data_IF_029678961919
#
_entry.id   IF_029678961919
#
_cell.length_a   1.000
_cell.length_b   1.000
_cell.length_c   1.000
_cell.angle_alpha   90.00
_cell.angle_beta   90.00
_cell.angle_gamma   90.00
#
_symmetry.space_group_name_H-M   'P 1'
#
loop_
_entity.id
_entity.type
_entity.pdbx_description
1 polymer ?
#
# COMPACT_ATOMS: atom_id res chain seq x y z
N UNK A 1 -7.71 -27.59 4.01
CA UNK A 1 -6.38 -27.65 4.54
C UNK A 1 -6.80 -26.46 5.56
N UNK A 2 -6.09 -26.98 7.05
CA UNK A 2 -6.36 -25.56 8.04
C UNK A 2 -5.62 -23.95 7.43
N UNK A 3 -6.22 -23.10 7.57
CA UNK A 3 -5.80 -21.86 7.81
C UNK A 3 -4.65 -21.17 8.44
N UNK A 4 -3.72 -20.53 7.91
CA UNK A 4 -2.60 -20.24 8.21
C UNK A 4 -3.02 -19.64 9.65
N UNK A 5 -2.07 -19.50 10.39
CA UNK A 5 -2.18 -18.63 11.88
C UNK A 5 -1.44 -17.16 10.87
N UNK A 6 -2.28 -15.77 11.34
CA UNK A 6 -1.49 -14.64 10.65
C UNK A 6 -1.19 -13.62 11.69
N UNK A 7 0.35 -13.07 12.10
CA UNK A 7 0.81 -11.92 12.36
C UNK A 7 0.28 -10.81 11.54
N UNK A 8 -0.01 -9.90 12.05
CA UNK A 8 -0.19 -8.15 11.01
C UNK A 8 0.61 -7.58 12.82
N UNK A 9 1.36 -7.00 11.88
CA UNK A 9 1.98 -5.40 12.51
C UNK A 9 2.05 -4.76 12.15
N UNK A 10 1.64 -3.36 12.69
CA UNK A 10 1.08 -2.86 12.15
C UNK A 10 -0.72 -2.26 12.33
N UNK A 11 -2.04 -3.28 12.90
CA UNK A 11 -2.63 -3.59 12.80
C UNK A 11 -3.56 -2.13 13.08
N UNK A 12 -3.06 -1.13 13.80
CA UNK A 12 -4.00 0.09 14.28
C UNK A 12 -3.63 1.27 13.26
N UNK A 13 -2.96 0.94 11.81
CA UNK A 13 -2.54 1.66 10.82
C UNK A 13 -4.17 1.77 9.98
N UNK A 14 -3.51 2.53 8.66
CA UNK A 14 -4.63 2.96 7.73
C UNK A 14 -5.17 1.41 7.00
N UNK A 15 -4.04 0.63 6.40
CA UNK A 15 -3.90 -0.41 5.76
C UNK A 15 -3.94 -1.91 6.80
N UNK A 16 -3.53 -1.27 7.80
CA UNK A 16 -3.02 -2.83 8.95
C UNK A 16 -4.74 -3.10 9.54
N UNK A 17 -5.18 -2.29 9.89
CA UNK A 17 -6.75 -2.28 10.25
C UNK A 17 -7.65 -3.07 9.23
N UNK A 18 -7.78 -2.61 7.95
CA UNK A 18 -8.24 -3.73 7.13
C UNK A 18 -7.73 -4.93 6.96
N UNK A 19 -6.23 -5.20 7.14
CA UNK A 19 -5.63 -6.43 6.71
C UNK A 19 -5.87 -7.36 7.75
N UNK A 20 -6.19 -7.25 9.03
CA UNK A 20 -6.48 -7.20 10.32
C UNK A 20 -8.00 -8.06 10.39
N UNK A 21 -8.88 -7.00 9.27
CA UNK A 21 -10.61 -7.26 9.61
C UNK A 21 -10.74 -8.39 8.97
N UNK A 22 -9.99 -8.47 7.24
CA UNK A 22 -9.80 -8.90 6.37
C UNK A 22 -9.63 -10.60 6.46
N UNK A 23 -8.35 -10.36 7.71
CA UNK A 23 -7.82 -11.85 7.52
C UNK A 23 -8.83 -12.69 9.25
N UNK A 24 -9.43 -11.73 9.62
CA UNK A 24 -10.57 -12.49 10.42
C UNK A 24 -11.60 -13.13 9.43
N UNK A 25 -11.61 -12.10 8.49
CA UNK A 25 -13.12 -12.59 7.64
C UNK A 25 -12.69 -13.41 7.01
N UNK A 26 -11.81 -13.81 6.73
CA UNK A 26 -11.36 -14.74 5.51
C UNK A 26 -11.59 -16.62 6.48
N UNK A 27 -11.34 -15.93 8.00
CA UNK A 27 -11.39 -17.03 9.09
C UNK A 27 -10.10 -17.62 9.23
N UNK A 28 -9.33 -16.52 9.33
CA UNK A 28 -7.94 -17.08 9.95
C UNK A 28 -7.50 -16.49 11.08
N UNK A 29 -7.26 -17.51 11.91
CA UNK A 29 -6.42 -17.28 13.35
C UNK A 29 -5.93 -16.03 13.32
N UNK A 30 -6.08 -14.81 13.55
CA UNK A 30 -5.47 -13.62 13.36
C UNK A 30 -4.50 -13.15 14.58
N UNK A 31 -3.60 -12.62 15.07
CA UNK A 31 -2.91 -11.80 15.72
C UNK A 31 -2.01 -10.66 15.14
N UNK A 32 -2.34 -9.95 16.39
CA UNK A 32 -2.29 -8.18 15.90
C UNK A 32 -0.82 -7.91 17.35
N UNK A 33 0.03 -7.15 16.52
CA UNK A 33 1.49 -6.75 17.22
C UNK A 33 0.95 -5.65 17.34
N UNK A 34 0.94 -4.95 18.53
CA UNK A 34 0.49 -3.61 19.09
C UNK A 34 1.32 -2.96 20.32
N UNK A 35 1.77 -1.81 19.57
CA UNK A 35 2.62 -0.90 20.65
C UNK A 35 1.79 -0.57 22.06
N UNK A 36 2.74 -0.21 22.77
CA UNK A 36 2.15 -0.07 24.09
C UNK A 36 1.36 1.02 24.32
N UNK A 37 1.97 2.26 23.48
CA UNK A 37 2.24 3.44 23.63
C UNK A 37 0.10 3.62 22.69
N UNK A 38 0.03 2.72 22.17
CA UNK A 38 -1.10 2.36 20.73
C UNK A 38 -2.47 2.57 21.95
N UNK A 39 -2.20 1.73 23.05
CA UNK A 39 -3.71 2.07 24.11
C UNK A 39 -3.96 3.28 24.64
N UNK A 40 -2.97 4.40 24.46
CA UNK A 40 -3.18 5.13 25.74
C UNK A 40 -3.76 6.57 23.87
N UNK A 41 -3.58 6.16 22.37
CA UNK A 41 -4.44 7.07 21.77
C UNK A 41 -5.79 6.92 21.55
N UNK A 42 -6.56 7.52 22.17
CA UNK A 42 -7.99 7.39 21.62
C UNK A 42 -8.73 5.91 20.34
N UNK A 43 -7.79 7.13 19.27
CA UNK A 43 -8.35 6.57 18.28
C UNK A 43 -7.70 4.92 17.79
N UNK A 44 -6.68 5.08 18.09
CA UNK A 44 -6.08 3.50 17.89
C UNK A 44 -6.56 2.54 19.10
N UNK A 45 -6.90 3.13 20.86
CA UNK A 45 -7.46 2.55 21.33
C UNK A 45 -8.92 1.77 21.15
N UNK A 46 -9.77 2.70 20.73
CA UNK A 46 -10.69 2.00 19.82
C UNK A 46 -10.94 0.78 18.78
N UNK A 47 -9.69 1.09 17.53
CA UNK A 47 -9.87 -0.36 16.96
C UNK A 47 -9.17 -0.79 17.61
N UNK A 48 -7.84 -0.71 18.20
CA UNK A 48 -7.48 -2.35 19.15
C UNK A 48 -9.01 -3.04 19.66
N UNK A 49 -9.58 -2.11 20.01
CA UNK A 49 -11.24 -3.01 21.04
C UNK A 49 -12.06 -3.27 19.53
N UNK A 50 -11.75 -2.72 19.00
CA UNK A 50 -13.03 -3.64 17.71
C UNK A 50 -12.54 -4.31 17.29
N UNK A 51 -11.06 -4.81 17.06
CA UNK A 51 -10.10 -5.83 16.20
C UNK A 51 -10.13 -7.02 17.58
N UNK A 52 -10.00 -6.87 18.63
CA UNK A 52 -10.07 -8.02 20.04
C UNK A 52 -11.55 -8.58 19.53
N UNK A 53 -12.69 -7.80 20.13
CA UNK A 53 -13.88 -8.00 19.59
C UNK A 53 -14.27 -8.69 18.43
N UNK A 54 -13.74 -8.93 17.51
CA UNK A 54 -14.08 -9.13 16.36
C UNK A 54 -13.14 -10.72 16.37
N UNK A 55 -12.41 -10.91 17.36
CA UNK A 55 -11.95 -12.24 17.36
C UNK A 55 -9.98 -12.37 17.03
N UNK A 56 -9.14 -11.19 17.09
CA UNK A 56 -7.86 -10.94 16.52
C UNK A 56 -7.26 -10.77 18.12
N UNK A 57 -6.30 -11.53 18.55
CA UNK A 57 -5.22 -11.97 19.40
C UNK A 57 -4.54 -10.80 19.81
N UNK A 58 -4.62 -10.06 20.33
CA UNK A 58 -3.67 -8.51 20.42
C UNK A 58 -2.53 -9.04 21.14
N UNK A 59 -1.88 -8.97 20.91
CA UNK A 59 0.08 -9.07 21.31
C UNK A 59 0.22 -7.66 21.81
N UNK A 60 1.11 -7.69 22.62
CA UNK A 60 2.28 -6.04 22.74
C UNK A 60 3.25 -6.45 22.52
N UNK A 61 3.54 -5.63 21.83
CA UNK A 61 5.32 -5.55 21.47
C UNK A 61 5.97 -4.17 20.07
N UNK A 62 6.82 -4.72 19.36
CA UNK A 62 7.00 -3.40 18.54
C UNK A 62 8.14 -4.10 17.59
N UNK A 63 8.17 -3.25 16.41
CA UNK A 63 9.41 -3.48 15.77
C UNK A 63 11.07 -3.43 16.57
N UNK A 64 10.83 -2.81 17.36
CA UNK A 64 12.25 -2.07 18.04
C UNK A 64 12.64 -2.81 19.52
N UNK A 65 11.30 -4.71 19.41
CA UNK A 65 11.64 -5.44 20.97
C UNK A 65 11.84 -6.77 20.09
N UNK A 66 13.14 -7.28 20.30
CA UNK A 66 12.90 -8.59 19.70
C UNK A 66 12.71 -9.70 20.52
N UNK A 67 12.39 -9.40 21.98
CA UNK A 67 11.36 -10.51 22.62
C UNK A 67 10.27 -10.38 22.74
N UNK A 68 9.45 -9.22 22.52
CA UNK A 68 8.21 -9.20 21.54
C UNK A 68 8.03 -10.13 20.35
N UNK A 69 8.94 -9.57 18.98
CA UNK A 69 9.18 -10.66 18.06
C UNK A 69 9.02 -11.75 18.08
N UNK A 70 10.11 -12.27 19.07
CA UNK A 70 10.56 -14.14 19.12
C UNK A 70 9.29 -14.58 19.81
N UNK A 71 8.35 -14.07 20.56
CA UNK A 71 7.08 -14.36 21.27
C UNK A 71 6.15 -14.54 20.14
N UNK A 72 5.59 -13.50 19.29
CA UNK A 72 4.60 -13.25 18.38
C UNK A 72 5.25 -14.40 17.10
N UNK A 73 6.05 -14.32 16.86
CA UNK A 73 6.81 -15.09 15.50
C UNK A 73 6.33 -16.81 15.83
N UNK A 74 6.81 -16.61 16.63
CA UNK A 74 6.50 -18.10 17.18
C UNK A 74 5.25 -19.36 17.49
N UNK A 75 4.27 -17.81 17.57
CA UNK A 75 2.92 -18.72 17.25
C UNK A 75 2.27 -18.75 15.96
N UNK A 76 2.72 -18.42 14.78
CA UNK A 76 2.26 -17.71 13.51
C UNK A 76 2.83 -18.72 12.79
N UNK A 77 2.09 -18.98 11.49
CA UNK A 77 2.49 -19.16 10.08
C UNK A 77 2.87 -18.53 9.07
N UNK A 78 2.34 -17.25 9.43
CA UNK A 78 2.47 -15.71 8.29
C UNK A 78 2.65 -14.94 9.28
N UNK A 79 3.86 -13.99 8.11
CA UNK A 79 3.69 -12.53 8.69
C UNK A 79 3.23 -11.81 7.81
N UNK A 80 2.76 -10.19 8.18
CA UNK A 80 2.14 -9.36 7.54
C UNK A 80 2.61 -8.31 8.29
N UNK A 81 3.74 -7.29 7.60
CA UNK A 81 4.23 -6.13 7.80
C UNK A 81 3.72 -4.62 7.64
N UNK A 82 2.59 -4.44 8.26
CA UNK A 82 1.74 -3.32 7.33
C UNK A 82 2.22 -1.78 8.07
N UNK A 83 3.52 -0.85 8.25
CA UNK A 83 4.07 -0.07 8.96
C UNK A 83 4.18 1.40 8.05
N UNK A 84 4.57 2.02 8.94
CA UNK A 84 4.60 3.69 8.03
C UNK A 84 6.57 3.70 7.37
N UNK A 85 6.58 4.41 6.09
CA UNK A 85 7.75 5.04 5.23
C UNK A 85 8.99 4.69 7.00
N UNK A 86 8.55 5.59 7.41
CA UNK A 86 9.50 6.05 9.03
C UNK A 86 10.14 4.89 8.88
N UNK A 87 9.48 3.59 9.05
CA UNK A 87 9.82 2.56 9.92
C UNK A 87 9.97 1.34 9.21
N UNK A 88 10.45 1.63 7.98
CA UNK A 88 10.72 0.79 6.61
C UNK A 88 11.81 -0.51 6.94
N UNK A 89 12.96 0.31 7.36
CA UNK A 89 14.20 -0.41 8.34
C UNK A 89 14.07 -0.80 9.39
N UNK A 90 12.96 -0.87 10.09
CA UNK A 90 13.05 -1.20 11.37
C UNK A 90 12.39 -2.89 11.18
N UNK A 91 12.33 -3.27 10.06
CA UNK A 91 11.65 -4.42 9.36
C UNK A 91 13.16 -5.46 9.95
N UNK A 92 14.61 -4.93 9.85
CA UNK A 92 15.75 -5.92 9.46
C UNK A 92 15.07 -6.61 10.81
N UNK A 93 15.40 -6.08 11.90
CA UNK A 93 15.41 -7.30 12.85
C UNK A 93 13.92 -8.29 12.93
N UNK A 94 13.30 -7.89 12.40
CA UNK A 94 11.86 -8.91 12.20
C UNK A 94 12.29 -10.12 11.15
N UNK A 95 13.17 -9.81 10.13
CA UNK A 95 13.56 -10.46 9.67
C UNK A 95 14.78 -11.33 10.27
N UNK A 96 15.49 -10.79 10.86
CA UNK A 96 16.72 -11.73 11.78
C UNK A 96 15.60 -12.42 12.54
N UNK A 97 14.65 -12.06 12.95
CA UNK A 97 13.54 -13.43 13.98
C UNK A 97 12.80 -14.34 13.42
N UNK A 98 12.71 -13.97 12.09
CA UNK A 98 11.89 -15.08 10.88
C UNK A 98 12.78 -16.15 10.74
N UNK A 99 13.68 -15.50 10.17
CA UNK A 99 14.94 -16.35 9.95
C UNK A 99 15.41 -17.18 10.96
N UNK A 100 15.21 -16.81 12.42
CA UNK A 100 15.94 -17.60 13.26
C UNK A 100 14.58 -18.75 13.68
N UNK A 101 13.11 -18.50 13.67
CA UNK A 101 12.44 -19.12 14.18
C UNK A 101 12.06 -20.31 13.09
N UNK A 102 12.56 -19.99 11.63
CA UNK A 102 12.35 -21.33 10.41
C UNK A 102 11.05 -21.54 10.27
N UNK A 103 9.77 -20.62 10.91
CA UNK A 103 8.98 -21.88 10.73
C UNK A 103 7.92 -21.21 9.88
N UNK A 104 8.18 -19.65 9.44
CA UNK A 104 7.01 -18.97 8.74
C UNK A 104 6.71 -19.40 7.34
N UNK A 105 5.87 -19.77 7.01
CA UNK A 105 5.60 -20.13 5.79
C UNK A 105 5.72 -18.68 4.27
N UNK A 106 5.28 -17.57 5.23
CA UNK A 106 4.88 -16.55 4.48
C UNK A 106 5.23 -15.71 4.67
N UNK A 107 6.48 -13.96 4.72
CA UNK A 107 6.33 -13.11 4.80
C UNK A 107 6.11 -12.33 4.14
N UNK A 108 5.42 -10.72 4.53
CA UNK A 108 4.74 -10.08 3.27
C UNK A 108 5.23 -8.84 4.24
N UNK A 109 6.28 -8.41 3.38
CA UNK A 109 6.94 -7.20 3.94
C UNK A 109 6.27 -6.02 3.68
N UNK A 110 6.30 -4.48 4.44
CA UNK A 110 5.86 -3.36 4.61
C UNK A 110 6.00 -2.57 2.87
N UNK A 111 5.55 -2.84 2.00
CA UNK A 111 5.63 -2.32 0.34
C UNK A 111 4.37 -2.12 0.21
N UNK A 112 3.31 -1.80 -0.62
CA UNK A 112 2.26 -1.67 0.10
C UNK A 112 1.88 -0.25 -0.87
N UNK A 113 2.35 -0.10 -2.08
CA UNK A 113 2.31 1.23 -2.96
C UNK A 113 2.82 0.56 -4.32
N UNK A 114 3.76 1.48 -5.45
CA UNK A 114 4.43 1.11 -6.42
C UNK A 114 5.51 -0.33 -6.33
N UNK A 115 5.82 -0.47 -7.35
CA UNK A 115 7.04 -1.85 -6.70
C UNK A 115 8.20 -1.38 -7.27
N UNK A 116 9.07 -1.23 -5.94
CA UNK A 116 10.34 -0.43 -5.22
C UNK A 116 11.28 -0.99 -6.71
N UNK A 117 11.41 -1.71 -7.30
CA UNK A 117 12.49 -2.01 -8.17
C UNK A 117 12.25 -1.46 -9.82
N UNK A 118 10.86 -1.17 -10.16
CA UNK A 118 10.30 -0.65 -11.12
C UNK A 118 9.94 0.52 -11.18
N UNK A 119 10.23 1.30 -9.88
CA UNK A 119 9.86 2.86 -10.18
C UNK A 119 11.81 3.52 -10.29
N UNK A 120 11.48 4.51 -11.30
CA UNK A 120 12.47 5.27 -12.08
C UNK A 120 12.77 6.60 -11.29
N UNK A 121 12.25 7.27 -10.41
CA UNK A 121 12.14 8.15 -9.88
C UNK A 121 13.24 8.27 -8.39
N UNK A 122 13.78 7.06 -7.81
CA UNK A 122 14.25 6.48 -6.74
C UNK A 122 15.73 7.60 -6.94
N UNK A 123 16.10 8.35 -8.12
CA UNK A 123 17.07 9.27 -8.56
C UNK A 123 16.89 10.66 -7.72
N UNK A 124 15.11 11.01 -7.66
CA UNK A 124 14.73 12.00 -7.85
C UNK A 124 14.53 11.91 -5.96
N UNK A 125 14.42 10.90 -5.46
CA UNK A 125 14.00 10.80 -4.14
C UNK A 125 14.87 11.77 -3.04
N UNK A 126 14.18 12.90 -2.95
CA UNK A 126 14.83 13.99 -2.61
C UNK A 126 15.06 14.07 -0.63
N UNK A 127 16.12 13.09 -0.45
CA UNK A 127 16.43 13.21 0.68
C UNK A 127 16.44 12.02 1.72
N UNK A 128 14.80 11.09 1.22
CA UNK A 128 14.36 10.00 2.31
C UNK A 128 14.41 8.56 1.94
N UNK A 129 14.87 8.50 0.99
CA UNK A 129 15.72 7.08 0.19
C UNK A 129 14.16 6.20 0.17
N UNK A 130 13.09 5.50 -0.17
CA UNK A 130 11.86 5.59 0.04
C UNK A 130 11.94 4.42 -0.33
N UNK A 131 11.88 4.22 -1.82
CA UNK A 131 12.28 3.24 -2.59
C UNK A 131 13.75 2.37 -2.64
N UNK A 132 14.50 3.60 -2.26
CA UNK A 132 15.72 2.13 -1.54
C UNK A 132 15.42 1.54 -0.42
N UNK A 133 14.97 2.05 0.41
CA UNK A 133 14.80 1.63 2.07
C UNK A 133 14.08 -0.04 1.67
N UNK A 134 13.19 0.04 0.29
CA UNK A 134 11.91 -1.04 0.59
C UNK A 134 12.65 -2.15 -0.56
N UNK A 135 13.65 -1.54 -1.76
CA UNK A 135 14.72 -2.21 -2.29
C UNK A 135 15.43 -2.85 -1.31
N UNK A 136 16.46 -2.52 -0.02
CA UNK A 136 17.24 -3.27 0.75
C UNK A 136 16.34 -4.01 1.61
N UNK A 137 15.04 -3.74 2.34
CA UNK A 137 14.46 -5.19 2.62
C UNK A 137 13.96 -6.05 2.10
N UNK A 138 13.69 -6.02 0.27
CA UNK A 138 13.68 -7.15 -0.44
C UNK A 138 15.19 -7.64 -0.64
N UNK A 139 15.98 -7.53 -0.88
CA UNK A 139 17.60 -7.80 -1.08
C UNK A 139 17.85 -8.84 0.39
N UNK A 140 16.96 -8.61 1.56
CA UNK A 140 17.26 -8.94 2.45
C UNK A 140 16.78 -9.90 3.02
N UNK A 141 15.15 -10.09 2.46
CA UNK A 141 14.25 -10.84 2.80
C UNK A 141 14.90 -12.18 1.58
N UNK A 142 15.37 -12.08 0.22
CA UNK A 142 15.83 -13.01 -0.44
C UNK A 142 17.01 -13.92 0.11
N UNK A 143 18.22 -12.34 0.58
CA UNK A 143 19.08 -12.89 1.27
C UNK A 143 19.08 -14.24 2.09
N UNK A 144 18.31 -13.81 2.53
CA UNK A 144 17.57 -15.16 3.86
C UNK A 144 17.21 -16.40 3.53
N UNK A 145 16.89 -16.21 2.32
CA UNK A 145 15.64 -17.21 1.69
C UNK A 145 14.34 -17.48 2.70
N UNK A 146 13.98 -16.56 3.39
CA UNK A 146 12.48 -16.42 3.36
C UNK A 146 11.68 -16.26 2.12
N UNK A 147 10.84 -17.18 2.24
CA UNK A 147 9.21 -16.97 1.65
C UNK A 147 8.56 -15.81 1.54
N UNK A 148 8.35 -15.34 1.18
CA UNK A 148 8.01 -14.21 0.82
C UNK A 148 6.19 -13.90 -0.45
N UNK A 149 5.63 -12.67 -0.17
CA UNK A 149 4.92 -12.36 -1.42
C UNK A 149 5.44 -10.79 -1.50
N UNK A 150 5.63 -10.01 -2.10
CA UNK A 150 5.68 -8.40 -2.24
C UNK A 150 4.34 -8.13 -2.91
N UNK A 151 3.41 -6.74 -2.32
CA UNK A 151 2.11 -6.36 -2.50
C UNK A 151 2.18 -5.40 -3.35
N UNK A 152 1.97 -4.62 -4.38
CA UNK A 152 2.56 -3.91 -5.68
C UNK A 152 1.10 -2.95 -5.92
N UNK A 153 0.19 -2.59 -4.60
CA UNK A 153 -0.86 -2.27 -4.87
C UNK A 153 -1.18 -0.58 -5.65
N UNK A 154 -0.14 0.06 -5.87
CA UNK A 154 0.32 1.05 -6.41
C UNK A 154 -0.69 2.44 -5.80
N UNK A 155 -1.54 3.19 -5.96
CA UNK A 155 -2.03 4.57 -5.11
C UNK A 155 -3.50 3.80 -4.26
N UNK A 156 -3.51 4.37 -2.81
CA UNK A 156 -4.48 3.97 -2.27
C UNK A 156 -5.46 5.23 -2.54
N UNK A 157 -6.67 4.10 -2.60
CA UNK A 157 -7.69 5.48 -3.46
C UNK A 157 -8.31 6.86 -2.17
N UNK A 158 -8.20 6.30 -1.04
CA UNK A 158 -8.47 7.39 0.22
C UNK A 158 -7.51 8.47 0.29
N UNK A 159 -6.17 8.51 -0.49
CA UNK A 159 -5.26 9.70 -0.29
C UNK A 159 -5.71 10.48 -1.33
N UNK A 160 -5.70 10.01 -2.83
CA UNK A 160 -5.29 10.72 -4.17
C UNK A 160 -6.73 11.14 -4.32
N UNK A 161 -7.85 10.35 -4.12
CA UNK A 161 -9.26 10.46 -4.82
C UNK A 161 -9.63 11.39 -4.30
N UNK A 162 -10.44 11.71 -2.75
CA UNK A 162 -10.42 12.89 -2.09
C UNK A 162 -10.25 14.08 -2.54
N UNK A 163 -9.40 14.63 -3.62
CA UNK A 163 -8.93 15.86 -4.02
C UNK A 163 -9.04 15.53 -5.41
N UNK A 164 -8.92 14.71 -5.84
CA UNK A 164 -9.22 14.27 -7.65
C UNK A 164 -7.26 15.17 -8.00
N UNK A 165 -6.68 14.44 -7.04
CA UNK A 165 -5.27 14.41 -7.54
C UNK A 165 -4.35 15.64 -7.36
N UNK A 166 -5.49 16.71 -6.32
CA UNK A 166 -4.87 17.55 -6.32
C UNK A 166 -3.94 17.79 -5.19
N UNK A 167 -2.89 18.56 -4.83
CA UNK A 167 -1.76 18.94 -3.89
C UNK A 167 -2.81 19.74 -2.60
N UNK A 168 -2.45 19.63 -1.53
CA UNK A 168 -3.40 20.56 -0.63
C UNK A 168 -4.62 20.42 -0.62
N UNK A 169 -5.38 19.94 -1.28
CA UNK A 169 -6.84 19.89 -1.41
C UNK A 169 -7.49 18.49 -0.24
N UNK A 170 -8.58 18.50 0.24
CA UNK A 170 -9.26 17.53 0.93
C UNK A 170 -10.59 16.92 0.49
N UNK A 171 -11.02 17.55 -0.46
CA UNK A 171 -12.08 17.67 -1.30
C UNK A 171 -12.30 18.00 -3.13
N UNK A 172 -12.71 17.27 -3.75
CA UNK A 172 -12.80 17.48 -4.95
C UNK A 172 -12.75 18.78 -5.42
N UNK A 173 -12.21 19.46 -6.63
CA UNK A 173 -12.37 20.74 -6.83
C UNK A 173 -13.45 21.14 -7.80
N UNK A 174 -14.11 22.23 -7.57
CA UNK A 174 -15.41 22.41 -8.16
C UNK A 174 -15.31 23.66 -9.27
N UNK A 175 -14.40 24.22 -9.67
CA UNK A 175 -14.12 25.15 -10.68
C UNK A 175 -12.71 25.21 -11.43
N UNK A 176 -11.82 24.79 -10.27
CA UNK A 176 -10.59 24.86 -11.19
C UNK A 176 -9.59 23.38 -10.87
N UNK A 177 -8.71 22.79 -12.33
CA UNK A 177 -8.37 21.93 -11.67
C UNK A 177 -6.59 21.92 -12.35
N UNK A 178 -5.59 21.36 -12.03
CA UNK A 178 -4.44 21.16 -12.26
C UNK A 178 -4.16 20.20 -12.90
N UNK A 179 -3.65 20.21 -14.34
CA UNK A 179 -2.79 18.81 -15.37
C UNK A 179 -1.46 18.88 -14.76
N UNK A 180 -0.99 17.73 -15.13
CA UNK A 180 0.46 17.53 -14.49
C UNK A 180 0.85 16.69 -15.56
N UNK A 181 2.00 16.81 -16.16
CA UNK A 181 2.32 17.01 -17.90
C UNK A 181 1.12 16.94 -18.49
N UNK A 182 1.08 16.27 -19.73
CA UNK A 182 0.09 16.24 -20.62
C UNK A 182 -1.36 15.80 -19.95
N UNK A 183 -1.24 15.05 -18.88
CA UNK A 183 -2.71 14.42 -18.28
C UNK A 183 -3.19 12.84 -18.35
N UNK A 184 -1.93 12.35 -19.83
CA UNK A 184 -2.65 11.33 -20.54
C UNK A 184 -1.92 9.88 -19.69
N UNK A 185 -0.45 10.39 -19.00
CA UNK A 185 -0.09 8.65 -18.49
C UNK A 185 -0.85 8.40 -17.42
N UNK A 186 -1.57 7.34 -17.19
CA UNK A 186 -2.24 6.35 -16.37
C UNK A 186 -1.51 5.84 -15.21
N UNK A 187 -2.16 6.20 -13.89
CA UNK A 187 -2.17 5.54 -12.91
C UNK A 187 -3.07 4.49 -12.52
N UNK A 188 -3.02 3.65 -11.30
CA UNK A 188 -3.45 2.77 -10.28
C UNK A 188 -4.07 3.16 -9.15
N UNK A 189 -5.53 3.13 -8.87
CA UNK A 189 -6.33 3.42 -8.02
C UNK A 189 -6.34 1.90 -7.15
N UNK A 190 -6.19 1.44 -5.66
CA UNK A 190 -7.03 0.75 -4.82
C UNK A 190 -7.28 0.81 -3.81
N UNK A 191 -8.46 0.78 -3.32
CA UNK A 191 -9.02 1.40 -1.55
C UNK A 191 -8.85 -0.22 -1.40
N UNK A 192 -8.27 0.50 0.62
CA UNK A 192 -7.58 -0.24 1.20
C UNK A 192 -8.15 -1.65 1.42
N UNK A 193 -9.08 -1.80 1.23
CA UNK A 193 -9.86 -3.05 2.23
C UNK A 193 -10.04 -3.78 1.01
N UNK A 194 -9.67 -3.62 -0.26
CA UNK A 194 -9.54 -4.63 -1.57
C UNK A 194 -8.04 -4.75 -1.51
N UNK A 195 -7.18 -4.02 -1.23
CA UNK A 195 -5.64 -4.13 -1.14
C UNK A 195 -5.69 -5.86 -0.09
N UNK A 196 -6.56 -5.42 1.34
CA UNK A 196 -6.62 -6.33 1.93
C UNK A 196 -6.94 -7.41 1.77
N UNK A 197 -8.49 -7.50 1.28
CA UNK A 197 -8.83 -8.66 0.85
C UNK A 197 -7.84 -9.37 -0.20
N UNK A 198 -7.16 -9.01 -1.66
CA UNK A 198 -6.51 -9.61 -2.22
C UNK A 198 -4.68 -10.28 -1.91
N UNK A 199 -4.58 -9.15 -0.39
CA UNK A 199 -3.25 -9.89 -0.12
C UNK A 199 -3.33 -10.92 1.16
N UNK A 200 -5.11 -10.92 1.61
CA UNK A 200 -5.20 -11.93 2.47
C UNK A 200 -5.68 -13.22 1.76
N UNK A 201 -6.07 -13.65 0.39
CA UNK A 201 -6.34 -14.65 -0.63
C UNK A 201 -4.73 -15.33 -0.97
N UNK A 202 -4.38 -14.09 -0.82
CA UNK A 202 -2.52 -14.42 -1.52
C UNK A 202 -1.65 -15.19 -0.23
N UNK A 203 -2.11 -15.43 0.96
CA UNK A 203 -1.29 -15.69 1.97
C UNK A 203 -0.86 -17.24 1.93
N UNK A 204 -1.76 -18.15 1.25
CA UNK A 204 -1.83 -19.86 1.66
C UNK A 204 -1.72 -19.75 -0.18
N UNK A 205 -2.31 -19.01 -0.96
CA UNK A 205 -1.51 -19.27 -2.31
C UNK A 205 -0.06 -19.96 -2.84
N UNK A 206 0.41 -20.96 -3.62
CA UNK A 206 1.65 -21.46 -4.08
C UNK A 206 1.86 -20.52 -5.06
N UNK A 207 0.96 -19.76 -5.91
CA UNK A 207 1.15 -19.20 -7.07
C UNK A 207 1.51 -17.87 -6.74
N UNK A 208 1.90 -17.45 -5.56
CA UNK A 208 1.65 -15.74 -5.37
C UNK A 208 3.54 -16.04 -4.20
N UNK A 209 3.96 -17.60 -4.09
CA UNK A 209 5.01 -17.08 -3.01
C UNK A 209 6.05 -17.09 -4.04
N UNK A 210 7.21 -16.47 -3.55
CA UNK A 210 8.89 -15.66 -4.18
C UNK A 210 7.93 -14.69 -4.98
N UNK A 211 6.67 -14.38 -5.19
CA UNK A 211 6.37 -12.90 -6.25
C UNK A 211 5.90 -12.12 -5.43
N UNK A 212 5.95 -10.92 -6.82
CA UNK A 212 4.85 -9.94 -6.74
C UNK A 212 3.52 -10.31 -7.19
N UNK A 213 3.02 -9.43 -6.45
CA UNK A 213 0.89 -9.70 -6.35
C UNK A 213 1.04 -8.27 -6.86
N UNK A 214 0.38 -7.85 -7.97
CA UNK A 214 0.42 -6.63 -8.32
C UNK A 214 -1.39 -6.48 -8.70
N UNK A 215 -1.92 -5.38 -8.09
CA UNK A 215 -2.82 -4.96 -8.35
C UNK A 215 -3.04 -3.72 -8.94
N UNK A 216 -4.04 -4.25 -10.37
CA UNK A 216 -3.90 -3.24 -11.34
C UNK A 216 -5.16 -3.45 -12.13
N UNK A 217 -6.11 -3.42 -11.07
CA UNK A 217 -7.83 -3.50 -11.16
C UNK A 217 -8.59 -2.94 -12.49
N UNK A 218 -8.64 -2.92 -13.60
CA UNK A 218 -9.10 -2.89 -14.66
C UNK A 218 -10.00 -1.31 -14.82
N UNK A 219 -10.67 -0.87 -14.09
CA UNK A 219 -11.63 -0.22 -13.73
C UNK A 219 -11.39 1.08 -13.04
N UNK A 220 -10.01 0.76 -12.26
CA UNK A 220 -9.74 1.88 -11.38
C UNK A 220 -7.82 1.91 -12.25
N UNK A 221 -7.81 2.01 -13.84
CA UNK A 221 -6.54 3.01 -14.07
C UNK A 221 -6.85 4.01 -14.94
N UNK A 222 -6.27 5.15 -14.74
CA UNK A 222 -6.88 6.43 -14.94
C UNK A 222 -5.57 7.29 -15.08
N UNK A 223 -5.82 8.07 -16.44
CA UNK A 223 -5.03 9.51 -16.49
C UNK A 223 -5.64 10.79 -15.43
N UNK A 224 -5.18 11.71 -15.55
CA UNK A 224 -5.95 13.02 -14.50
C UNK A 224 -6.84 13.40 -15.30
N UNK A 225 -6.62 13.28 -16.70
CA UNK A 225 -7.77 13.41 -18.03
C UNK A 225 -8.83 13.03 -17.59
N UNK A 226 -8.82 11.72 -17.53
CA UNK A 226 -9.93 10.71 -17.77
C UNK A 226 -10.83 11.10 -16.04
N UNK A 227 -10.14 11.00 -14.66
CA UNK A 227 -10.29 11.22 -13.63
C UNK A 227 -11.10 12.49 -14.02
N UNK A 228 -10.69 13.55 -14.13
CA UNK A 228 -11.30 14.93 -14.26
C UNK A 228 -12.68 14.80 -15.25
N UNK A 229 -12.81 14.33 -16.51
CA UNK A 229 -13.53 14.01 -17.18
C UNK A 229 -14.77 13.10 -16.57
N UNK A 230 -14.35 11.94 -15.97
CA UNK A 230 -15.57 11.79 -15.05
C UNK A 230 -16.32 12.16 -13.89
N UNK A 231 -14.99 13.25 -13.24
CA UNK A 231 -15.57 14.09 -12.33
C UNK A 231 -16.62 15.16 -12.69
N UNK A 232 -16.52 15.68 -14.10
CA UNK A 232 -17.12 16.64 -14.62
C UNK A 232 -18.55 15.95 -15.27
N UNK A 233 -18.47 14.78 -15.27
CA UNK A 233 -19.25 14.01 -15.85
C UNK A 233 -20.48 14.13 -14.62
N UNK A 234 -19.89 13.65 -13.43
CA UNK A 234 -20.83 13.31 -12.09
C UNK A 234 -20.91 14.74 -11.62
N UNK A 235 -20.43 15.87 -11.62
CA UNK A 235 -20.94 17.14 -11.31
C UNK A 235 -21.68 18.23 -12.05
N UNK A 236 -21.89 17.40 -13.31
CA UNK A 236 -22.57 18.33 -14.61
C UNK A 236 -21.98 19.45 -14.87
N UNK A 237 -20.49 20.00 -14.67
CA UNK A 237 -20.04 20.73 -14.98
C UNK A 237 -18.60 21.16 -15.47
N UNK A 238 -18.35 21.85 -16.40
CA UNK A 238 -17.14 21.53 -16.87
C UNK A 238 -15.85 22.11 -15.81
N UNK A 239 -14.74 21.74 -15.42
CA UNK A 239 -13.32 22.98 -15.08
C UNK A 239 -12.66 23.71 -15.68
N UNK A 240 -12.07 24.80 -15.15
CA UNK A 240 -11.05 24.91 -15.77
C UNK A 240 -9.76 24.32 -15.68
N UNK A 241 -8.92 24.06 -16.62
CA UNK A 241 -8.21 23.09 -16.43
C UNK A 241 -6.73 23.87 -16.77
N UNK A 242 -5.45 24.26 -15.58
CA UNK A 242 -4.66 24.87 -15.97
C UNK A 242 -3.44 23.51 -15.74
N UNK A 243 -2.36 23.96 -16.81
CA UNK A 243 -1.02 22.90 -16.79
C UNK A 243 0.19 23.20 -16.34
N UNK A 244 0.69 22.02 -15.32
CA UNK A 244 1.89 22.50 -14.91
C UNK A 244 3.03 21.35 -15.77
N UNK A 245 4.28 21.79 -16.16
CA UNK A 245 4.92 20.95 -17.64
C UNK A 245 5.35 20.46 -16.15
N UNK A 246 6.29 19.24 -16.95
CA UNK A 246 7.25 18.47 -16.74
C UNK A 246 8.48 19.32 -15.69
N UNK A 247 9.19 20.08 -16.17
CA UNK A 247 9.79 20.97 -16.15
C UNK A 247 9.63 22.19 -14.63
N UNK A 248 8.75 22.34 -14.90
CA UNK A 248 7.94 23.33 -13.43
C UNK A 248 8.09 22.20 -12.42
N UNK A 249 7.20 20.62 -12.55
CA UNK A 249 7.16 19.92 -11.88
C UNK A 249 8.01 19.47 -10.64
N UNK A 250 9.04 19.02 -11.68
CA UNK A 250 10.30 18.73 -11.20
C UNK A 250 11.60 20.25 -10.33
N UNK A 251 10.93 21.20 -10.55
CA UNK A 251 11.46 22.60 -10.05
C UNK A 251 10.93 22.54 -8.87
N UNK A 252 9.32 22.37 -8.72
CA UNK A 252 8.88 22.39 -7.46
C UNK A 252 8.85 21.03 -6.32
N UNK A 253 9.40 20.39 -6.77
CA UNK A 253 10.23 18.87 -6.13
C UNK A 253 11.44 19.67 -5.91
N UNK A 254 11.88 19.78 -6.44
CA UNK A 254 13.76 20.30 -5.66
C UNK A 254 13.73 21.32 -4.73
N UNK A 255 12.72 22.24 -5.13
CA UNK A 255 12.84 23.56 -4.11
C UNK A 255 12.46 23.41 -2.96
N UNK A 256 11.42 22.03 -3.14
CA UNK A 256 10.32 21.87 -1.70
C UNK A 256 10.97 21.07 -0.94
N UNK A 257 11.40 21.02 0.55
CA UNK A 257 11.63 19.78 1.34
C UNK A 257 10.45 18.76 1.74
N UNK A 258 11.21 17.73 2.20
CA UNK A 258 10.16 16.91 2.90
C UNK A 258 9.77 17.30 3.96
N UNK A 259 8.64 17.36 4.24
CA UNK A 259 7.64 16.04 3.90
C UNK A 259 6.49 16.52 2.31
N UNK A 260 6.87 18.39 2.27
CA UNK A 260 5.81 19.17 1.49
C UNK A 260 5.98 18.79 0.11
N UNK A 261 6.98 17.64 -0.65
CA UNK A 261 7.07 17.69 -2.29
C UNK A 261 7.09 16.11 -2.05
N UNK A 262 6.42 15.89 -1.27
CA UNK A 262 6.18 14.01 -1.21
C UNK A 262 4.82 13.46 -2.29
N UNK A 263 3.87 14.26 -2.15
CA UNK A 263 2.57 14.49 -2.91
C UNK A 263 3.13 14.24 -4.22
N UNK A 264 4.01 15.46 -5.02
CA UNK A 264 4.45 15.91 -5.75
C UNK A 264 4.98 14.88 -6.51
N UNK A 265 5.94 14.28 -5.54
CA UNK A 265 7.41 13.20 -5.89
C UNK A 265 6.07 12.13 -6.80
N UNK A 266 5.04 11.71 -6.17
CA UNK A 266 4.26 10.43 -6.50
C UNK A 266 3.70 10.87 -7.01
N UNK A 267 2.86 12.06 -7.79
CA UNK A 267 2.35 12.55 -8.78
C UNK A 267 3.44 12.26 -10.14
N UNK A 268 4.80 12.86 -9.92
CA UNK A 268 5.53 12.77 -10.97
C UNK A 268 6.12 11.31 -11.41
N UNK A 269 6.23 10.27 -10.42
CA UNK A 269 6.43 9.26 -10.84
C UNK A 269 5.50 8.38 -11.32
N UNK A 270 4.14 8.48 -11.02
CA UNK A 270 2.86 7.78 -11.66
C UNK A 270 2.25 8.63 -12.74
N UNK A 271 1.95 9.73 -12.84
CA UNK A 271 1.10 10.46 -13.63
C UNK A 271 1.91 11.13 -15.35
N UNK A 272 2.91 11.46 -14.73
CA UNK A 272 4.45 11.70 -15.72
C UNK A 272 5.27 11.02 -16.54
N UNK A 273 6.43 9.89 -15.24
CA UNK A 273 7.28 8.83 -15.71
C UNK A 273 5.96 7.65 -16.00
N UNK A 274 4.93 7.81 -15.65
CA UNK A 274 4.49 6.15 -15.58
C UNK A 274 4.88 5.23 -15.13
N UNK A 275 5.25 5.06 -13.94
CA UNK A 275 6.03 3.88 -13.15
C UNK A 275 5.19 2.90 -12.74
N UNK A 276 4.04 2.94 -12.32
CA UNK A 276 3.06 1.84 -12.21
C UNK A 276 2.89 1.47 -13.63
N UNK A 277 2.88 1.70 -14.68
CA UNK A 277 2.06 0.82 -15.75
C UNK A 277 3.04 0.80 -17.08
N UNK A 278 4.01 1.42 -17.33
CA UNK A 278 5.04 1.83 -18.06
C UNK A 278 5.81 -0.10 -18.18
N UNK A 279 5.70 -1.00 -17.54
CA UNK A 279 6.10 -2.26 -18.17
C UNK A 279 5.12 -3.67 -17.71
N UNK A 280 5.39 -4.45 -18.58
CA UNK A 280 4.50 -5.76 -18.38
C UNK A 280 4.82 -6.53 -16.99
N UNK A 281 3.97 -7.60 -16.59
CA UNK A 281 4.48 -8.25 -15.29
C UNK A 281 4.59 -9.66 -15.77
N UNK A 282 5.99 -9.22 -15.67
CA UNK A 282 6.98 -11.08 -15.98
C UNK A 282 6.23 -12.04 -15.02
N UNK A 283 5.85 -13.14 -15.91
CA UNK A 283 4.94 -14.39 -15.03
C UNK A 283 5.68 -15.68 -13.95
N UNK A 284 6.93 -15.24 -14.45
CA UNK A 284 7.90 -15.92 -13.79
C UNK A 284 8.47 -15.05 -12.07
N UNK A 285 8.14 -13.68 -11.94
CA UNK A 285 8.40 -12.69 -10.68
C UNK A 285 7.19 -12.18 -10.44
N UNK A 286 6.49 -12.51 -11.08
CA UNK A 286 5.32 -11.25 -10.74
C UNK A 286 3.33 -12.31 -11.02
N UNK A 287 2.20 -11.74 -10.24
CA UNK A 287 1.10 -12.64 -10.78
C UNK A 287 -0.10 -10.85 -11.16
N UNK A 288 -0.74 -11.02 -12.04
CA UNK A 288 -2.02 -9.84 -11.35
C UNK A 288 -2.88 -10.35 -10.81
N UNK A 289 -3.17 -9.42 -9.51
CA UNK A 289 -4.44 -10.21 -8.43
C UNK A 289 -5.75 -10.72 -9.12
N UNK A 290 -6.28 -9.11 -9.93
CA UNK A 290 -7.72 -9.57 -10.52
C UNK A 290 -8.05 -10.91 -11.75
N UNK A 291 -6.92 -11.06 -12.36
CA UNK A 291 -6.68 -12.35 -13.08
C UNK A 291 -6.33 -13.58 -12.29
N UNK A 292 -5.68 -13.07 -10.89
CA UNK A 292 -5.24 -14.69 -9.78
C UNK A 292 -7.13 -15.06 -9.33
N UNK A 293 -7.34 -13.96 -8.65
CA UNK A 293 -8.82 -13.81 -7.92
C UNK A 293 -9.57 -13.14 -8.80
N UNK A 294 -10.49 -13.84 -10.07
CA UNK A 294 -11.42 -12.92 -10.76
C UNK A 294 -12.73 -12.38 -9.86
N UNK A 295 -12.74 -13.80 -8.59
CA UNK A 295 -14.18 -13.44 -7.79
C UNK A 295 -13.94 -12.68 -6.88
N UNK A 296 -12.64 -12.04 -6.35
CA UNK A 296 -12.86 -10.76 -5.53
C UNK A 296 -13.28 -9.42 -6.30
N UNK A 297 -13.95 -8.84 -5.91
CA UNK A 297 -14.63 -8.07 -5.86
C UNK A 297 -14.17 -6.66 -5.53
N UNK A 298 -14.00 -5.66 -6.66
CA UNK A 298 -13.08 -4.26 -5.87
C UNK A 298 -14.11 -2.94 -5.87
N UNK A 299 -13.94 -1.73 -5.33
CA UNK A 299 -14.44 -0.78 -5.83
C UNK A 299 -13.75 -0.11 -6.67
N UNK A 300 -14.49 0.62 -7.68
CA UNK A 300 -14.26 1.28 -8.74
C UNK A 300 -13.64 2.44 -8.11
N UNK A 301 -12.93 3.49 -8.86
CA UNK A 301 -12.62 4.71 -8.16
C UNK A 301 -14.07 5.64 -9.36
N UNK A 302 -14.89 4.82 -9.86
CA UNK A 302 -16.74 5.75 -10.02
C UNK A 302 -17.33 5.40 -8.83
N UNK A 303 -17.33 4.46 -8.18
CA UNK A 303 -18.23 4.60 -6.78
C UNK A 303 -17.12 5.11 -5.86
N UNK A 304 -16.27 5.47 -5.78
CA UNK A 304 -15.81 6.33 -4.87
C UNK A 304 -16.23 7.85 -4.69
N UNK A 305 -15.81 8.36 -6.04
CA UNK A 305 -16.77 9.89 -6.60
C UNK A 305 -18.20 9.94 -6.88
N UNK A 306 -18.60 8.93 -6.71
CA UNK A 306 -20.55 9.19 -6.21
C UNK A 306 -20.57 9.48 -4.54
N UNK A 307 -19.76 9.16 -4.16
CA UNK A 307 -19.79 9.74 -2.44
C UNK A 307 -19.07 10.79 -2.28
N UNK A 308 -18.95 11.76 -3.58
CA UNK A 308 -18.13 12.98 -2.77
C UNK A 308 -18.96 14.05 -3.41
N UNK A 309 -20.08 14.05 -4.48
CA UNK A 309 -20.90 14.76 -5.67
C UNK A 309 -21.65 15.49 -4.54
#
# INVERSE_FOLDING_TARGET
MAKSKILIIGATGRLGYHLTKASLEFSHPTFALVRESAFSDPNKAQKIQSLSDSGATILKGSLQDEASLVEAVRQVDVVICAVSAKQILDQKLLIQVIKQAGSIKRFIPSEFGSDPDKVRISVLDAGYNFYKHKVEIRRLVEAEGIPYTYISCNFFMSLLIPSLVQPGLKVPPRDKVTIFGDGNTKAVFVKESDVAAFTINAVDDPRTSCKVLYLRPPGNVYSINELVDLWETKVGKKLQKSYVSEEELLKNIKETTFPDNFEKLFIYSAFVLGDQTYFDIDPRSGVEGTELYPDVKYTTISEVLDTLV
#
